data_IF_148513006460
#
_entry.id   IF_148513006460
#
_cell.length_a   1.000
_cell.length_b   1.000
_cell.length_c   1.000
_cell.angle_alpha   90.00
_cell.angle_beta   90.00
_cell.angle_gamma   90.00
#
_symmetry.space_group_name_H-M   'P 1'
#
loop_
_entity.id
_entity.type
_entity.pdbx_description
1 polymer ?
#
# COMPACT_ATOMS: atom_id res chain seq x y z
N UNK A 1 27.21 -62.23 25.62
CA UNK A 1 26.98 -61.15 25.69
C UNK A 1 27.36 -60.13 23.74
N UNK A 2 26.28 -59.93 23.73
CA UNK A 2 25.62 -59.20 22.33
C UNK A 2 24.52 -60.29 21.50
N UNK A 3 23.53 -60.29 21.68
CA UNK A 3 22.32 -60.46 21.05
C UNK A 3 21.17 -60.53 21.13
N UNK A 4 20.50 -58.92 20.96
CA UNK A 4 19.08 -59.22 20.47
C UNK A 4 18.44 -57.93 19.99
N UNK A 5 18.10 -57.95 18.75
CA UNK A 5 17.21 -57.43 17.79
C UNK A 5 16.31 -56.09 17.98
N UNK A 6 16.53 -54.77 17.59
CA UNK A 6 15.42 -54.02 17.32
C UNK A 6 14.45 -54.92 16.71
N UNK A 7 13.21 -54.10 16.52
CA UNK A 7 12.28 -54.43 15.58
C UNK A 7 11.99 -53.44 14.86
N UNK A 8 11.70 -52.98 14.02
CA UNK A 8 10.65 -51.73 13.03
C UNK A 8 9.24 -51.75 13.16
N UNK A 9 8.89 -50.67 13.43
CA UNK A 9 7.07 -50.18 12.23
C UNK A 9 6.01 -50.55 12.97
N UNK A 10 5.04 -49.80 13.04
CA UNK A 10 4.19 -49.57 12.46
C UNK A 10 3.34 -48.49 12.92
N UNK A 11 2.59 -47.86 11.91
CA UNK A 11 2.02 -46.36 11.53
C UNK A 11 0.17 -46.16 12.24
N UNK A 12 0.35 -45.21 12.67
CA UNK A 12 -0.92 -45.02 13.00
C UNK A 12 -0.93 -43.32 12.79
N UNK A 13 -1.01 -42.56 11.98
CA UNK A 13 -2.24 -41.80 11.21
C UNK A 13 -2.66 -40.96 12.65
N UNK A 14 -2.96 -39.70 11.91
CA UNK A 14 -3.47 -38.32 12.42
C UNK A 14 -4.52 -38.77 12.44
N UNK A 15 -5.58 -37.49 13.49
CA UNK A 15 -6.07 -36.61 12.57
C UNK A 15 -5.30 -35.00 12.74
N UNK A 16 -5.13 -34.39 11.71
CA UNK A 16 -4.43 -32.84 11.48
C UNK A 16 -5.80 -32.24 12.00
N UNK A 17 -5.47 -31.33 13.44
CA UNK A 17 -6.53 -30.75 13.68
C UNK A 17 -6.34 -29.54 12.57
N UNK A 18 -7.32 -29.31 11.30
CA UNK A 18 -7.35 -27.89 11.28
C UNK A 18 -7.14 -27.06 11.50
N UNK A 19 -5.99 -26.01 11.70
CA UNK A 19 -5.97 -24.86 12.33
C UNK A 19 -6.95 -24.07 11.44
N UNK A 20 -8.06 -23.82 11.53
CA UNK A 20 -8.79 -22.77 10.82
C UNK A 20 -7.95 -21.53 11.28
N UNK A 21 -6.94 -20.58 10.06
CA UNK A 21 -6.86 -19.59 10.46
C UNK A 21 -7.79 -18.43 9.78
N UNK A 22 -8.86 -18.19 11.28
CA UNK A 22 -9.45 -17.41 10.96
C UNK A 22 -8.78 -15.89 11.28
N UNK A 23 -8.50 -15.49 9.96
CA UNK A 23 -7.73 -14.07 9.88
C UNK A 23 -8.95 -13.21 10.83
N UNK A 24 -8.53 -12.75 12.14
CA UNK A 24 -9.92 -12.37 13.20
C UNK A 24 -9.60 -11.03 12.32
N UNK A 25 -11.25 -10.23 12.03
CA UNK A 25 -11.46 -9.36 11.14
C UNK A 25 -11.53 -8.12 12.00
N UNK A 26 -10.38 -7.46 12.45
CA UNK A 26 -10.63 -6.45 13.38
C UNK A 26 -11.16 -6.00 14.05
N UNK A 27 -12.22 -5.92 15.04
CA UNK A 27 -13.06 -4.47 14.94
C UNK A 27 -13.31 -3.32 14.62
N UNK A 28 -14.70 -2.47 14.29
CA UNK A 28 -14.44 -1.05 14.44
C UNK A 28 -13.55 -0.29 15.44
N UNK A 29 -13.88 -0.67 16.78
CA UNK A 29 -12.69 -0.23 18.07
C UNK A 29 -11.54 -0.70 18.25
N UNK A 30 -11.40 -1.52 17.43
CA UNK A 30 -9.65 -1.61 17.19
C UNK A 30 -9.76 -1.05 16.24
N UNK A 31 -9.78 -1.30 14.85
CA UNK A 31 -9.27 -0.03 13.84
C UNK A 31 -9.29 1.71 14.65
N UNK A 32 -10.48 1.68 15.01
CA UNK A 32 -10.68 3.19 15.59
C UNK A 32 -9.46 3.47 16.88
N UNK A 33 -8.70 2.53 17.40
CA UNK A 33 -8.18 2.66 18.15
C UNK A 33 -6.39 2.43 17.60
N UNK A 34 -6.19 1.72 16.32
CA UNK A 34 -5.25 1.75 15.61
C UNK A 34 -5.23 3.55 14.88
N UNK A 35 -6.14 4.26 14.64
CA UNK A 35 -6.34 5.34 14.37
C UNK A 35 -5.41 6.67 15.28
N UNK A 36 -5.86 6.18 16.35
CA UNK A 36 -5.42 7.23 17.71
C UNK A 36 -4.12 7.05 17.74
N UNK A 37 -3.19 5.89 17.77
CA UNK A 37 -2.33 5.37 17.98
C UNK A 37 -0.98 6.14 16.95
N UNK A 38 -1.85 5.82 15.65
CA UNK A 38 -1.03 6.31 14.33
C UNK A 38 -1.57 8.49 14.58
N UNK A 39 -2.23 8.56 15.17
CA UNK A 39 -2.40 10.10 15.35
C UNK A 39 -1.39 10.37 16.34
N UNK A 40 -1.23 9.84 17.25
CA UNK A 40 -0.22 10.48 18.60
C UNK A 40 1.01 10.22 18.45
N UNK A 41 1.48 8.97 16.81
CA UNK A 41 2.71 9.31 16.38
C UNK A 41 3.33 10.08 15.17
N UNK A 42 2.12 10.53 14.88
CA UNK A 42 2.71 11.80 13.76
C UNK A 42 2.44 12.69 14.15
N UNK A 43 1.58 13.15 15.33
CA UNK A 43 1.73 14.57 16.25
C UNK A 43 3.00 14.64 16.73
N UNK A 44 3.63 13.72 17.07
CA UNK A 44 4.42 13.82 17.53
C UNK A 44 5.92 14.09 17.12
N UNK A 45 5.91 13.42 15.58
CA UNK A 45 6.54 14.37 14.70
C UNK A 45 6.36 15.41 14.31
N UNK A 46 4.88 15.93 13.80
CA UNK A 46 4.61 17.29 13.51
C UNK A 46 5.27 18.36 14.54
N UNK A 47 4.88 17.77 15.93
CA UNK A 47 5.70 18.70 17.00
C UNK A 47 7.10 18.89 17.24
N UNK A 48 7.98 17.42 17.04
CA UNK A 48 9.31 17.77 16.54
C UNK A 48 9.96 18.54 15.29
N UNK A 49 9.19 18.52 14.61
CA UNK A 49 9.59 19.36 13.41
C UNK A 49 9.00 20.22 13.49
N UNK A 50 8.22 21.20 14.42
CA UNK A 50 7.17 22.27 14.57
C UNK A 50 6.80 22.73 13.30
N UNK A 51 6.19 22.25 12.96
CA UNK A 51 4.79 21.76 11.78
C UNK A 51 3.72 22.14 11.89
N UNK A 52 2.87 22.70 11.70
CA UNK A 52 1.48 23.35 11.88
C UNK A 52 0.69 22.44 10.86
N UNK A 53 0.35 21.30 11.12
CA UNK A 53 -0.71 20.72 10.92
C UNK A 53 -1.99 19.71 11.81
N UNK A 54 -3.22 19.94 11.71
CA UNK A 54 -3.87 19.23 11.67
C UNK A 54 -4.42 17.86 11.11
N UNK A 55 -5.01 17.01 12.15
CA UNK A 55 -4.73 15.78 12.46
C UNK A 55 -6.37 15.22 12.21
N UNK A 56 -6.98 14.33 11.44
CA UNK A 56 -8.29 13.90 11.68
C UNK A 56 -8.10 12.28 11.08
N UNK A 57 -8.36 11.87 12.40
CA UNK A 57 -8.80 10.32 12.82
C UNK A 57 -10.15 9.31 11.80
N UNK A 58 -10.33 8.56 11.23
CA UNK A 58 -11.27 7.95 11.03
C UNK A 58 -10.88 6.51 10.64
N UNK A 59 -12.62 5.74 10.16
CA UNK A 59 -11.95 4.65 9.60
C UNK A 59 -12.40 4.28 8.76
N UNK A 60 -11.89 3.86 7.45
CA UNK A 60 -12.59 4.28 6.11
C UNK A 60 -12.34 2.66 5.12
N UNK A 61 -13.10 1.96 4.95
CA UNK A 61 -13.33 0.87 3.89
C UNK A 61 -12.78 -0.45 4.80
N UNK A 62 -13.09 -0.56 6.41
CA UNK A 62 -12.61 -1.29 6.74
C UNK A 62 -11.02 -1.54 7.42
N UNK A 63 -10.53 -0.32 7.29
CA UNK A 63 -8.93 0.51 7.70
C UNK A 63 -9.39 1.53 8.88
N UNK A 64 -7.79 1.59 9.50
CA UNK A 64 -7.52 2.95 10.18
C UNK A 64 -6.92 4.19 8.88
N UNK A 65 -7.48 4.82 9.26
CA UNK A 65 -7.09 5.99 8.12
C UNK A 65 -6.38 7.65 9.24
N UNK A 66 -5.55 8.07 8.57
CA UNK A 66 -5.43 9.24 9.53
C UNK A 66 -4.66 10.26 8.36
N UNK A 67 -5.44 11.97 8.68
CA UNK A 67 -5.53 12.55 7.26
C UNK A 67 -4.57 13.82 8.19
N UNK A 68 -3.44 14.18 7.48
CA UNK A 68 -2.95 15.33 8.05
C UNK A 68 -3.16 16.73 7.10
N UNK A 69 -3.37 18.05 7.62
CA UNK A 69 -4.11 18.96 6.84
C UNK A 69 -3.26 20.24 7.15
N UNK A 70 -3.04 21.23 6.47
CA UNK A 70 -2.18 22.05 7.16
C UNK A 70 -0.96 22.48 6.44
N UNK A 71 -0.45 23.63 7.31
CA UNK A 71 0.87 24.42 6.46
C UNK A 71 2.47 23.59 6.15
N UNK A 72 3.19 23.88 5.26
CA UNK A 72 4.48 23.44 5.33
C UNK A 72 4.63 21.57 5.45
N UNK A 73 3.62 21.36 4.78
CA UNK A 73 3.20 19.36 4.69
C UNK A 73 3.95 19.26 3.51
N UNK A 74 4.73 19.86 2.84
CA UNK A 74 4.88 19.06 1.31
C UNK A 74 6.71 18.46 1.82
N UNK A 75 7.26 18.43 2.48
CA UNK A 75 8.48 17.98 3.15
C UNK A 75 8.29 16.60 3.41
N UNK A 76 7.15 16.47 4.15
CA UNK A 76 6.27 14.99 4.69
C UNK A 76 5.76 14.20 3.39
N UNK A 77 5.61 14.75 2.52
CA UNK A 77 5.22 14.17 1.27
C UNK A 77 6.74 13.99 0.71
N UNK A 78 7.39 14.81 0.71
CA UNK A 78 8.83 14.01 -0.12
C UNK A 78 8.23 14.11 -1.73
N UNK A 79 9.36 13.46 -2.43
CA UNK A 79 9.64 13.54 -4.05
C UNK A 79 8.46 11.99 -4.33
N UNK A 80 7.35 12.53 -5.11
CA UNK A 80 6.45 11.94 -5.56
C UNK A 80 6.10 10.42 -5.04
N UNK A 81 5.90 11.46 -3.23
CA UNK A 81 5.34 10.65 -2.28
C UNK A 81 6.14 9.81 -1.58
N UNK A 82 8.01 9.82 -1.34
CA UNK A 82 8.75 8.40 -1.08
C UNK A 82 8.50 9.25 0.22
N UNK A 83 8.57 9.74 1.03
CA UNK A 83 8.55 10.19 2.49
C UNK A 83 7.21 9.69 2.89
N UNK A 84 5.83 10.12 2.36
CA UNK A 84 4.47 10.00 3.21
C UNK A 84 4.60 8.53 3.01
N UNK A 85 5.28 7.61 2.05
CA UNK A 85 4.83 6.43 2.57
C UNK A 85 5.63 5.57 3.04
N UNK A 86 7.43 6.07 3.49
CA UNK A 86 7.86 5.99 4.57
C UNK A 86 7.24 6.13 6.11
N UNK A 87 6.90 7.16 6.00
CA UNK A 87 6.58 7.74 7.31
C UNK A 87 5.16 6.59 7.40
N UNK A 88 4.40 6.45 6.54
CA UNK A 88 3.66 5.20 6.58
C UNK A 88 3.93 3.89 7.20
N UNK A 89 4.35 3.63 6.76
CA UNK A 89 5.35 2.57 7.06
C UNK A 89 5.73 2.31 8.62
N UNK A 90 6.62 3.13 9.31
CA UNK A 90 6.96 3.90 10.63
C UNK A 90 5.64 4.28 11.17
N UNK A 91 4.73 4.74 11.13
CA UNK A 91 3.27 4.41 11.78
C UNK A 91 3.02 3.44 11.81
N UNK A 92 2.49 2.46 10.78
CA UNK A 92 2.01 0.73 11.23
C UNK A 92 2.94 0.52 12.21
N UNK A 93 4.48 -0.01 11.83
CA UNK A 93 5.68 -0.24 12.60
C UNK A 93 5.04 0.21 14.63
N UNK A 94 5.12 1.40 14.65
CA UNK A 94 4.59 2.23 15.86
C UNK A 94 2.80 1.03 16.14
N UNK A 95 2.11 1.04 16.16
CA UNK A 95 0.71 0.41 15.99
C UNK A 95 0.84 -0.98 15.96
N UNK A 96 2.06 -1.76 15.45
CA UNK A 96 2.48 -2.98 15.92
C UNK A 96 3.40 -3.42 16.55
N UNK A 97 3.65 -2.45 17.30
CA UNK A 97 4.79 -2.36 18.59
C UNK A 97 3.57 -2.09 19.79
N UNK A 98 2.62 -1.61 19.28
CA UNK A 98 1.49 -1.24 20.63
C UNK A 98 0.52 -1.94 20.79
N UNK A 99 -0.12 -2.61 19.25
CA UNK A 99 -0.95 -3.52 19.94
C UNK A 99 -0.72 -4.85 19.08
N UNK A 100 0.91 -5.31 18.94
CA UNK A 100 0.99 -6.82 18.54
C UNK A 100 0.83 -7.20 17.23
N UNK A 101 -0.40 -6.57 16.97
CA UNK A 101 -1.29 -6.66 15.26
C UNK A 101 -0.55 -6.36 14.21
N UNK A 102 -0.60 -6.23 13.00
CA UNK A 102 -0.53 -5.70 11.89
C UNK A 102 -1.54 -4.69 11.63
N UNK A 103 -1.23 -3.32 11.07
CA UNK A 103 -2.32 -2.79 10.40
C UNK A 103 -2.13 -2.37 9.41
N UNK A 104 -3.60 -1.80 8.84
CA UNK A 104 -3.75 -1.56 7.51
C UNK A 104 -3.92 -0.28 7.27
N UNK A 105 -3.16 0.12 8.04
CA UNK A 105 -3.42 2.04 8.47
C UNK A 105 -3.33 3.01 7.04
N UNK A 106 -4.34 3.82 6.60
CA UNK A 106 -3.75 4.76 5.75
C UNK A 106 -3.18 6.10 6.17
N UNK A 107 -2.24 6.75 5.36
CA UNK A 107 -1.56 7.64 6.07
C UNK A 107 -1.77 8.73 4.59
N UNK A 108 -2.67 10.00 5.33
CA UNK A 108 -2.91 10.72 3.75
C UNK A 108 -2.02 12.55 4.64
N UNK A 109 -1.42 13.43 3.35
CA UNK A 109 -0.61 14.48 4.06
C UNK A 109 -1.64 15.26 3.04
N UNK A 110 -1.99 16.89 3.41
CA UNK A 110 -2.62 17.38 2.71
C UNK A 110 -3.15 16.92 0.87
N UNK A 111 -3.92 15.73 1.36
CA UNK A 111 -5.03 15.02 0.07
C UNK A 111 -3.64 14.98 -1.10
N UNK A 112 -2.81 14.50 -1.04
CA UNK A 112 -1.39 13.83 -1.53
C UNK A 112 -2.11 12.93 -2.51
N UNK A 113 -2.39 12.05 -1.79
CA UNK A 113 -3.56 10.38 -2.63
C UNK A 113 -3.95 10.52 -3.84
N UNK A 114 -5.11 11.77 -3.17
CA UNK A 114 -6.23 12.60 -4.17
C UNK A 114 -5.95 13.55 -5.34
N UNK A 115 -4.82 14.24 -4.91
CA UNK A 115 -4.12 14.97 -6.19
C UNK A 115 -3.34 13.86 -7.39
N UNK A 116 -2.66 13.28 -6.69
CA UNK A 116 -1.70 12.87 -7.42
C UNK A 116 -2.05 11.35 -8.50
N UNK A 117 -3.82 10.69 -7.89
CA UNK A 117 -4.47 9.92 -8.79
C UNK A 117 -5.42 10.69 -9.84
N UNK A 118 -4.99 12.32 -9.67
CA UNK A 118 -5.58 13.05 -10.38
C UNK A 118 -4.77 13.14 -11.56
N UNK A 119 -3.40 13.29 -11.55
CA UNK A 119 -2.47 13.80 -12.19
C UNK A 119 -2.32 12.68 -12.79
N UNK A 120 -2.07 11.38 -12.10
CA UNK A 120 -1.89 9.68 -13.04
C UNK A 120 -2.78 9.73 -14.13
N UNK A 121 -4.05 10.06 -13.75
CA UNK A 121 -5.08 9.64 -14.58
C UNK A 121 -4.78 10.36 -15.81
N UNK A 122 -4.36 11.23 -15.72
CA UNK A 122 -4.16 12.74 -16.65
C UNK A 122 -3.10 12.30 -17.64
N UNK A 123 -1.71 11.44 -17.08
CA UNK A 123 -0.58 10.60 -17.66
C UNK A 123 -0.94 9.54 -18.57
N UNK A 124 -1.93 8.67 -18.01
CA UNK A 124 -2.73 7.40 -18.57
C UNK A 124 -3.03 8.14 -19.97
N UNK A 125 -4.33 8.98 -19.58
CA UNK A 125 -5.04 9.41 -20.81
C UNK A 125 -4.19 9.56 -21.80
N UNK A 126 -3.15 10.35 -21.59
CA UNK A 126 -1.97 11.29 -22.71
C UNK A 126 -1.49 10.04 -23.91
N UNK A 127 -1.61 9.00 -22.74
CA UNK A 127 -0.61 7.82 -22.71
C UNK A 127 -1.49 6.97 -24.41
N UNK A 128 -2.71 6.95 -23.42
CA UNK A 128 -3.53 6.41 -24.30
C UNK A 128 -4.17 6.46 -25.67
N UNK A 129 -3.85 7.87 -25.47
CA UNK A 129 -4.00 8.61 -26.92
C UNK A 129 -3.00 8.40 -27.92
N UNK A 130 -1.67 8.50 -27.65
CA UNK A 130 -0.44 8.66 -28.38
C UNK A 130 -0.21 7.36 -28.92
N UNK A 131 -1.20 6.17 -27.82
CA UNK A 131 -1.05 4.95 -28.48
C UNK A 131 -2.16 4.89 -29.71
N UNK A 132 -2.86 5.41 -29.27
CA UNK A 132 -4.55 4.84 -30.53
C UNK A 132 -3.87 5.78 -32.00
N UNK A 133 -3.03 6.98 -31.68
CA UNK A 133 -2.89 7.68 -32.58
C UNK A 133 -1.80 7.31 -33.61
N UNK A 134 -0.53 6.83 -33.29
CA UNK A 134 0.10 5.93 -33.27
C UNK A 134 0.60 4.54 -33.77
N UNK A 135 -0.11 4.21 -32.77
CA UNK A 135 0.34 2.65 -32.69
C UNK A 135 1.11 1.85 -32.08
N UNK A 136 2.29 2.66 -31.80
CA UNK A 136 3.43 2.30 -30.86
C UNK A 136 3.86 2.29 -29.45
N UNK A 137 3.68 1.60 -28.75
CA UNK A 137 3.97 1.10 -27.38
C UNK A 137 4.30 2.62 -26.30
N UNK A 138 4.09 3.07 -25.50
CA UNK A 138 4.02 4.33 -24.62
C UNK A 138 4.88 3.76 -23.29
N UNK A 139 6.15 3.88 -23.45
CA UNK A 139 6.79 3.81 -21.84
C UNK A 139 6.50 5.01 -20.87
N UNK A 140 5.85 4.77 -19.75
CA UNK A 140 5.80 5.42 -19.14
C UNK A 140 7.59 5.84 -17.60
N UNK A 141 6.94 6.94 -17.35
CA UNK A 141 8.34 6.65 -15.91
C UNK A 141 8.23 6.19 -14.80
N UNK A 142 9.22 5.36 -14.27
CA UNK A 142 9.74 4.73 -12.97
C UNK A 142 8.39 5.48 -12.25
N UNK A 143 7.51 4.47 -11.46
CA UNK A 143 6.07 5.13 -10.59
C UNK A 143 5.89 3.68 -9.31
N UNK A 144 5.79 4.15 -8.31
CA UNK A 144 5.61 3.39 -7.32
C UNK A 144 4.18 2.41 -7.37
N UNK A 145 4.50 1.24 -6.82
CA UNK A 145 3.34 0.20 -7.02
C UNK A 145 2.01 1.07 -6.82
N UNK A 146 1.50 1.54 -5.49
CA UNK A 146 0.54 2.07 -5.90
C UNK A 146 0.38 3.33 -7.19
N UNK A 147 0.93 4.15 -7.89
CA UNK A 147 1.14 4.78 -8.48
C UNK A 147 0.77 3.74 -9.96
N UNK A 148 1.31 2.77 -10.65
CA UNK A 148 1.40 1.57 -11.42
C UNK A 148 -0.51 1.06 -11.32
N UNK A 149 -0.71 0.64 -10.27
CA UNK A 149 -2.08 0.66 -10.13
C UNK A 149 -2.62 1.47 -10.80
N UNK A 150 -2.90 3.06 -9.69
CA UNK A 150 -3.36 3.93 -10.44
C UNK A 150 -3.49 4.32 -11.73
N UNK A 151 -2.53 3.69 -12.70
CA UNK A 151 -2.62 4.13 -13.78
C UNK A 151 -2.92 3.04 -15.10
N UNK A 152 -2.68 1.70 -14.18
CA UNK A 152 -3.22 0.85 -14.96
C UNK A 152 -4.65 0.12 -15.03
N UNK A 153 -5.46 1.07 -13.78
CA UNK A 153 -6.94 0.68 -13.55
C UNK A 153 -7.66 1.90 -14.42
N UNK A 154 -7.01 2.93 -14.77
CA UNK A 154 -7.30 4.15 -15.83
C UNK A 154 -7.33 3.47 -17.44
N UNK A 155 -5.95 3.02 -17.15
CA UNK A 155 -5.68 1.97 -18.82
C UNK A 155 -7.05 0.96 -19.25
N UNK A 156 -6.97 0.45 -18.28
CA UNK A 156 -7.91 -0.54 -18.45
C UNK A 156 -9.66 -0.13 -18.34
N UNK A 157 -9.96 1.04 -18.28
CA UNK A 157 -10.92 1.56 -17.87
C UNK A 157 -11.30 1.84 -19.74
N UNK A 158 -10.65 1.69 -20.63
CA UNK A 158 -10.56 2.54 -22.32
C UNK A 158 -10.12 1.33 -22.90
N UNK A 159 -11.46 1.14 -23.64
CA UNK A 159 -11.28 0.12 -24.58
C UNK A 159 -10.08 0.38 -25.93
N UNK A 160 -9.31 -1.12 -26.23
CA UNK A 160 -8.70 -0.89 -27.25
C UNK A 160 -7.33 -0.69 -27.22
N UNK A 161 -6.75 -0.63 -25.98
CA UNK A 161 -5.27 -0.59 -25.12
C UNK A 161 -5.38 -1.37 -23.99
N UNK A 162 -3.72 -1.78 -23.49
CA UNK A 162 -4.00 -2.22 -22.71
C UNK A 162 -2.73 -2.11 -21.56
N UNK A 163 -2.38 -2.02 -20.89
CA UNK A 163 -1.21 -2.18 -19.67
C UNK A 163 -0.53 -3.22 -19.17
N UNK A 164 0.68 -2.97 -19.29
CA UNK A 164 1.50 -4.02 -18.33
C UNK A 164 2.94 -3.59 -17.61
N UNK A 165 3.25 -3.74 -16.56
CA UNK A 165 4.08 -3.29 -15.23
C UNK A 165 5.74 -4.05 -16.13
N UNK A 166 6.20 -3.34 -16.94
CA UNK A 166 8.15 -3.60 -16.75
C UNK A 166 9.07 -3.69 -16.13
N UNK A 167 10.28 -4.01 -15.73
CA UNK A 167 11.42 -3.65 -14.92
C UNK A 167 11.09 -4.48 -13.37
N UNK A 168 12.11 -3.52 -12.61
CA UNK A 168 12.45 -4.14 -11.22
C UNK A 168 12.34 -3.06 -10.40
N UNK A 169 12.10 -2.86 -9.57
CA UNK A 169 11.93 -1.38 -8.62
C UNK A 169 13.54 -1.48 -8.19
N UNK A 170 13.84 -0.26 -8.43
CA UNK A 170 12.80 0.93 -8.10
C UNK A 170 12.37 2.07 -9.85
N UNK A 171 13.31 1.15 -10.80
CA UNK A 171 13.35 1.57 -12.20
C UNK A 171 11.80 0.73 -13.16
N UNK A 172 10.67 0.19 -11.84
CA UNK A 172 9.49 -0.46 -12.81
C UNK A 172 8.72 0.30 -13.09
N UNK A 173 8.12 0.15 -14.21
CA UNK A 173 7.19 1.13 -14.84
C UNK A 173 5.81 0.78 -15.37
N UNK A 174 4.84 0.96 -16.15
CA UNK A 174 3.66 0.85 -16.86
C UNK A 174 3.84 1.00 -18.09
N UNK A 175 3.93 0.34 -18.97
CA UNK A 175 3.91 0.17 -20.67
C UNK A 175 2.33 0.22 -21.12
N UNK A 176 2.36 0.91 -21.71
CA UNK A 176 0.56 0.96 -22.65
C UNK A 176 1.03 0.25 -24.06
N UNK A 177 -0.27 -0.43 -24.63
CA UNK A 177 -0.09 -0.61 -26.16
C UNK A 177 -1.35 -1.07 -26.35
N UNK A 178 -1.50 -1.19 -27.54
CA UNK A 178 -2.75 -1.65 -28.47
C UNK A 178 -3.30 -2.56 -27.69
N UNK A 179 -3.92 -2.81 -27.87
CA UNK A 179 -5.09 -4.41 -27.38
C UNK A 179 -5.22 -5.30 -28.35
N UNK A 180 -4.58 -6.54 -28.28
CA UNK A 180 -4.57 -7.69 -29.28
C UNK A 180 -6.07 -8.02 -29.56
#
# INVERSE_FOLDING_TARGET
MTDTSTPESSVSASPSEETKTSESVASDGDLFRQSEIAADYVEGLLDILDYDGDIDELVSAGRPMVEVVGGRLQPLVGQRGATLEALQELTRLAIFRATGSPSRLLLDIGGYRASRRKELAAVARNAVEKVKEHGDPVRLEPMSAFERKCVHDVVNAISGVQSESEGVEPNRRIVVRVAD
#
